data_IF_243110017572
#
_entry.id   IF_243110017572
#
_cell.length_a   1.000
_cell.length_b   1.000
_cell.length_c   1.000
_cell.angle_alpha   90.00
_cell.angle_beta   90.00
_cell.angle_gamma   90.00
#
_symmetry.space_group_name_H-M   'P 1'
#
loop_
_entity.id
_entity.type
_entity.pdbx_description
1 polymer ?
#
# COMPACT_ATOMS: atom_id res chain seq x y z
N UNK A 1 -22.20 0.75 14.84
CA UNK A 1 -21.32 -0.95 14.75
C UNK A 1 -19.74 -0.63 13.49
N UNK A 2 -19.19 -0.66 13.81
CA UNK A 2 -18.39 -0.10 13.01
C UNK A 2 -17.32 -1.38 12.43
N UNK A 3 -17.74 -1.93 11.60
CA UNK A 3 -17.04 -3.23 11.01
C UNK A 3 -15.41 -2.84 10.41
N UNK A 4 -14.38 -2.89 11.15
CA UNK A 4 -13.32 -2.68 10.62
C UNK A 4 -12.83 -4.03 10.44
N UNK A 5 -13.02 -3.83 9.14
CA UNK A 5 -12.38 -5.54 8.22
C UNK A 5 -10.92 -5.55 8.55
N UNK A 6 -10.40 -6.68 9.33
CA UNK A 6 -8.83 -6.73 9.28
C UNK A 6 -8.34 -7.82 8.07
N UNK A 7 -8.16 -6.74 7.15
CA UNK A 7 -7.63 -7.51 5.78
C UNK A 7 -6.58 -8.31 6.24
N UNK A 8 -6.69 -9.69 6.50
CA UNK A 8 -5.43 -10.73 6.54
C UNK A 8 -4.34 -10.54 5.40
N UNK A 9 -3.34 -10.81 5.95
CA UNK A 9 -2.17 -10.75 4.87
C UNK A 9 -2.34 -11.93 3.73
N UNK A 10 -2.32 -11.94 2.97
CA UNK A 10 -2.59 -13.30 2.37
C UNK A 10 -0.73 -13.27 1.92
N UNK A 11 -0.22 -14.17 2.44
CA UNK A 11 1.17 -14.38 2.39
C UNK A 11 1.48 -15.74 1.02
N UNK A 12 1.40 -15.15 -0.13
CA UNK A 12 1.59 -15.93 -0.93
C UNK A 12 1.33 -15.50 -2.32
N UNK A 13 0.66 -13.99 -2.54
CA UNK A 13 1.21 -13.53 -3.99
C UNK A 13 1.36 -12.29 -3.67
N UNK A 14 1.93 -11.43 -4.70
CA UNK A 14 2.77 -10.09 -4.57
C UNK A 14 0.95 -9.02 -5.05
N UNK A 15 0.80 -8.38 -3.74
CA UNK A 15 -0.42 -7.53 -3.86
C UNK A 15 -0.38 -6.43 -5.17
N UNK A 16 -1.49 -6.31 -5.54
CA UNK A 16 -2.02 -5.63 -6.78
C UNK A 16 -1.64 -4.10 -6.26
N UNK A 17 -1.09 -3.67 -7.40
CA UNK A 17 -0.71 -2.03 -6.89
C UNK A 17 -2.31 -1.40 -6.67
N UNK A 18 -3.17 -1.33 -6.95
CA UNK A 18 -4.68 -1.05 -6.27
C UNK A 18 -4.69 -0.90 -4.89
N UNK A 19 -4.30 -2.50 -4.45
CA UNK A 19 -4.27 -2.82 -2.67
C UNK A 19 -2.73 -1.65 -1.92
N UNK A 20 -1.88 -1.67 -2.93
CA UNK A 20 -1.22 -0.80 -1.70
C UNK A 20 -1.46 0.44 -1.92
N UNK A 21 -2.08 1.38 -3.26
CA UNK A 21 -2.47 2.28 -3.20
C UNK A 21 -3.21 2.73 -2.31
N UNK A 22 -3.76 1.70 -1.32
CA UNK A 22 -5.22 2.56 -1.11
C UNK A 22 -4.54 2.68 0.84
N UNK A 23 -3.33 1.57 1.30
CA UNK A 23 -2.33 1.52 2.02
C UNK A 23 -1.86 3.03 2.07
N UNK A 24 -1.37 3.59 0.97
CA UNK A 24 -0.47 4.63 1.20
C UNK A 24 -1.01 5.91 1.39
N UNK A 25 -3.14 5.96 1.25
CA UNK A 25 -3.97 6.98 1.18
C UNK A 25 -4.59 6.58 2.86
N UNK A 26 -4.51 5.36 3.31
CA UNK A 26 -4.78 5.41 4.73
C UNK A 26 -3.42 5.67 5.68
N UNK A 27 -2.43 6.13 5.25
CA UNK A 27 -0.83 6.23 5.69
C UNK A 27 -1.44 7.77 6.16
N UNK A 28 -1.40 8.98 4.61
CA UNK A 28 -2.00 9.80 4.69
C UNK A 28 -2.93 10.27 5.20
N UNK A 29 -4.14 9.46 5.45
CA UNK A 29 -5.60 9.85 6.26
C UNK A 29 -4.82 10.05 7.71
N UNK A 30 -4.47 8.52 8.14
CA UNK A 30 -3.87 8.94 9.50
C UNK A 30 -2.88 9.95 10.16
N UNK A 31 -1.97 10.62 9.03
CA UNK A 31 -0.87 11.18 9.61
C UNK A 31 -1.22 12.60 9.71
N UNK A 32 -2.75 12.85 9.12
CA UNK A 32 -3.40 13.85 9.87
C UNK A 32 -2.48 15.32 8.45
N UNK A 33 -1.32 15.52 7.38
CA UNK A 33 -1.00 15.87 6.63
C UNK A 33 0.72 16.34 6.78
N UNK A 34 0.97 15.39 7.77
CA UNK A 34 2.93 15.08 7.75
C UNK A 34 3.08 14.38 8.02
N UNK A 35 3.99 13.23 7.59
CA UNK A 35 4.06 11.83 8.09
C UNK A 35 5.55 11.89 9.00
N UNK A 36 5.53 11.36 10.33
CA UNK A 36 6.89 11.68 10.89
C UNK A 36 7.61 10.60 10.24
N UNK A 37 9.00 10.69 10.83
CA UNK A 37 9.89 9.76 10.55
C UNK A 37 9.77 8.11 10.37
N UNK A 38 8.88 7.80 10.89
CA UNK A 38 8.96 5.80 10.76
C UNK A 38 7.87 5.87 9.94
N UNK A 39 6.63 6.94 9.72
CA UNK A 39 5.57 6.76 8.92
C UNK A 39 5.95 7.24 7.58
N UNK A 40 7.37 7.88 7.34
CA UNK A 40 8.11 8.50 6.13
C UNK A 40 9.18 7.14 5.40
N UNK A 41 9.41 6.22 6.47
CA UNK A 41 9.96 4.86 6.22
C UNK A 41 8.82 3.92 5.82
N UNK A 42 7.73 3.48 6.40
CA UNK A 42 6.88 2.67 5.57
C UNK A 42 6.06 3.59 4.35
N UNK A 43 5.99 4.98 4.31
CA UNK A 43 5.77 5.60 2.90
C UNK A 43 6.68 4.81 1.68
N UNK A 44 8.37 5.05 2.26
CA UNK A 44 9.06 4.62 1.32
C UNK A 44 8.71 3.35 0.79
N UNK A 45 8.80 2.44 1.54
CA UNK A 45 8.50 0.64 1.34
C UNK A 45 7.24 0.74 0.56
N UNK A 46 6.17 1.24 0.85
CA UNK A 46 4.80 1.18 0.49
C UNK A 46 4.93 1.56 -1.46
N UNK A 47 5.61 2.92 -1.72
CA UNK A 47 6.03 3.13 -2.71
C UNK A 47 6.70 2.39 -3.63
N UNK A 48 7.45 1.37 -2.88
CA UNK A 48 8.78 0.97 -3.56
C UNK A 48 7.72 -0.24 -4.02
N UNK A 49 7.15 -0.71 -3.21
CA UNK A 49 6.34 -2.29 -3.61
C UNK A 49 5.11 -1.75 -4.55
N UNK A 50 4.49 -0.34 -4.69
CA UNK A 50 3.62 0.03 -5.56
C UNK A 50 4.19 -0.09 -7.14
N UNK A 51 5.60 0.55 -6.97
CA UNK A 51 5.89 0.33 -8.23
C UNK A 51 6.79 -0.92 -9.04
N UNK A 52 6.67 -1.83 -7.91
CA UNK A 52 7.02 -3.03 -8.49
C UNK A 52 5.55 -3.78 -9.10
N UNK A 53 4.56 -3.73 -8.25
CA UNK A 53 3.28 -4.76 -8.69
C UNK A 53 2.84 -3.79 -9.85
N UNK A 54 2.96 -2.38 -10.18
CA UNK A 54 2.65 -1.70 -11.16
C UNK A 54 3.52 -1.86 -12.92
N UNK A 55 4.93 -2.18 -12.01
CA UNK A 55 5.45 -2.63 -13.42
C UNK A 55 5.37 -4.45 -13.49
N UNK A 56 5.16 -5.57 -12.69
CA UNK A 56 3.96 -6.55 -12.59
C UNK A 56 2.69 -6.78 -13.26
N UNK A 57 2.02 -5.69 -13.13
CA UNK A 57 0.64 -5.44 -13.76
C UNK A 57 0.80 -5.16 -15.48
N UNK A 58 1.72 -4.25 -15.61
CA UNK A 58 1.94 -4.37 -17.18
C UNK A 58 2.21 -5.12 -17.58
N UNK A 59 3.43 -6.16 -17.49
CA UNK A 59 3.97 -6.94 -18.22
C UNK A 59 2.66 -8.28 -18.36
N UNK A 60 1.95 -8.44 -17.46
CA UNK A 60 0.50 -9.00 -17.92
C UNK A 60 -0.17 -8.40 -19.06
N UNK A 61 -0.59 -7.49 -18.82
CA UNK A 61 -1.46 -6.30 -19.71
C UNK A 61 -1.09 -6.15 -21.23
N UNK A 62 0.17 -6.38 -21.26
CA UNK A 62 0.89 -6.21 -23.28
C UNK A 62 0.38 -7.46 -23.71
#
# INVERSE_FOLDING_TARGET
MSSTSAASPSTGKARSADVVNEEIRALWLRAGGKLTVEQRREYEALVTEWAQAVRGGIVEAA
#
